data_IF_917969913328
#
_entry.id   IF_917969913328
#
_cell.length_a   1.000
_cell.length_b   1.000
_cell.length_c   1.000
_cell.angle_alpha   90.00
_cell.angle_beta   90.00
_cell.angle_gamma   90.00
#
_symmetry.space_group_name_H-M   'P 1'
#
loop_
_entity.id
_entity.type
_entity.pdbx_description
1 polymer ?
#
# COMPACT_ATOMS: atom_id res chain seq x y z
N UNK A 1 -0.57 27.15 17.63
CA UNK A 1 -1.35 26.81 17.61
C UNK A 1 -2.31 28.42 16.75
N UNK A 2 -2.42 27.79 15.38
CA UNK A 2 -3.32 28.80 14.67
C UNK A 2 -4.79 28.31 14.42
N UNK A 3 -5.52 29.67 14.10
CA UNK A 3 -6.64 29.56 13.72
C UNK A 3 -6.92 30.32 12.13
N UNK A 4 -7.76 29.43 11.45
CA UNK A 4 -8.18 30.29 10.09
C UNK A 4 -9.54 30.50 10.99
N UNK A 5 -9.99 31.70 10.90
CA UNK A 5 -11.52 32.50 11.11
C UNK A 5 -11.60 32.67 9.44
N UNK A 6 -12.19 31.80 8.82
CA UNK A 6 -12.60 31.59 7.51
C UNK A 6 -14.40 31.88 7.91
N UNK A 7 -14.88 33.08 7.91
CA UNK A 7 -16.29 33.26 7.47
C UNK A 7 -17.46 34.00 6.69
N UNK A 8 -16.60 33.08 5.32
CA UNK A 8 -17.62 33.26 4.31
C UNK A 8 -19.15 33.95 3.95
N UNK A 9 -19.75 33.42 5.77
CA UNK A 9 -21.61 33.31 5.98
C UNK A 9 -21.58 33.41 7.48
N UNK A 10 -22.18 34.13 7.68
CA UNK A 10 -22.12 34.23 9.28
C UNK A 10 -21.66 32.68 9.93
N UNK A 11 -20.80 32.03 9.96
CA UNK A 11 -21.00 30.57 11.05
C UNK A 11 -20.65 31.84 12.22
N UNK A 12 -21.84 31.77 13.62
CA UNK A 12 -21.88 32.40 14.43
C UNK A 12 -20.60 33.21 15.25
N UNK A 13 -20.43 34.53 14.69
CA UNK A 13 -19.39 35.14 14.95
C UNK A 13 -19.23 35.37 16.34
N UNK A 14 -20.81 35.74 16.82
CA UNK A 14 -20.19 35.85 18.15
C UNK A 14 -19.69 34.54 19.15
N UNK A 15 -20.41 33.35 18.64
CA UNK A 15 -19.25 32.00 18.84
C UNK A 15 -18.08 32.02 18.96
N UNK A 16 -17.38 32.71 17.42
CA UNK A 16 -16.27 32.18 17.29
C UNK A 16 -15.04 32.83 18.14
N UNK A 17 -15.42 34.28 17.99
CA UNK A 17 -15.17 35.32 19.16
C UNK A 17 -15.19 34.76 19.96
N UNK A 18 -16.45 34.70 21.25
CA UNK A 18 -16.33 33.88 22.07
C UNK A 18 -15.53 32.76 22.54
N UNK A 19 -15.64 32.29 21.57
CA UNK A 19 -14.58 30.76 21.67
C UNK A 19 -13.37 31.21 21.90
N UNK A 20 -12.79 31.77 21.19
CA UNK A 20 -10.97 32.24 21.00
C UNK A 20 -10.98 33.05 22.46
N UNK A 21 -11.62 33.94 23.23
CA UNK A 21 -11.38 34.89 24.15
C UNK A 21 -11.60 33.49 25.37
N UNK A 22 -12.43 32.98 25.71
CA UNK A 22 -12.55 31.95 26.44
C UNK A 22 -11.43 30.72 26.45
N UNK A 23 -10.86 30.50 25.42
CA UNK A 23 -9.58 29.65 24.95
C UNK A 23 -8.40 30.58 26.13
N UNK A 24 -8.29 32.09 24.74
CA UNK A 24 -6.92 32.53 24.78
C UNK A 24 -6.56 32.87 26.17
N UNK A 25 -8.16 33.22 27.35
CA UNK A 25 -8.07 33.85 28.77
C UNK A 25 -7.93 32.75 29.45
N UNK A 26 -8.32 31.75 29.05
CA UNK A 26 -8.15 30.14 30.31
C UNK A 26 -6.55 29.83 30.78
N UNK A 27 -6.71 30.22 32.06
CA UNK A 27 -5.14 30.12 32.81
C UNK A 27 -4.47 31.20 32.10
N UNK A 28 -4.52 32.23 32.17
CA UNK A 28 -4.04 33.71 31.25
C UNK A 28 -3.00 32.87 30.06
N UNK A 29 -3.35 32.01 29.44
CA UNK A 29 -2.88 31.41 28.11
C UNK A 29 -1.98 30.94 27.87
N UNK A 30 -1.69 30.52 29.31
CA UNK A 30 -0.81 28.72 29.50
C UNK A 30 -1.03 27.85 28.68
N UNK A 31 -1.95 27.29 28.29
CA UNK A 31 -2.40 26.26 27.86
C UNK A 31 -1.68 26.38 26.23
N UNK A 32 -0.86 25.35 26.23
CA UNK A 32 -0.05 25.22 24.71
C UNK A 32 -1.21 24.96 23.98
N UNK A 33 -2.04 24.21 23.89
CA UNK A 33 -3.65 24.62 22.85
C UNK A 33 -4.02 26.00 23.05
N UNK A 34 -3.28 26.84 23.62
CA UNK A 34 -4.19 28.05 23.74
C UNK A 34 -3.90 29.16 22.23
N UNK A 35 -4.79 30.03 21.82
CA UNK A 35 -4.97 30.27 20.41
C UNK A 35 -3.39 30.96 20.26
N UNK A 36 -2.64 31.29 19.31
CA UNK A 36 -1.20 32.08 18.91
C UNK A 36 -1.51 33.16 18.00
N UNK A 37 -2.86 32.94 16.85
CA UNK A 37 -3.08 33.68 16.21
C UNK A 37 -4.20 33.58 15.43
N UNK A 38 -4.86 34.44 15.55
CA UNK A 38 -6.13 34.13 14.30
C UNK A 38 -6.34 34.98 12.89
N UNK A 39 -6.26 34.28 11.93
CA UNK A 39 -6.39 34.39 10.79
C UNK A 39 -7.87 35.17 10.09
N UNK A 40 -7.98 35.97 9.80
CA UNK A 40 -9.50 36.53 9.37
C UNK A 40 -9.80 36.67 7.72
N UNK A 41 -10.83 36.05 7.37
CA UNK A 41 -11.33 36.49 5.92
C UNK A 41 -11.39 38.05 5.75
N UNK A 42 -10.66 38.68 4.75
CA UNK A 42 -11.35 40.10 4.29
C UNK A 42 -12.73 40.46 4.36
N UNK A 43 -13.50 39.72 3.85
CA UNK A 43 -15.27 39.61 3.65
C UNK A 43 -15.59 39.76 5.46
N UNK A 44 -14.97 39.65 6.69
CA UNK A 44 -15.75 39.58 7.41
C UNK A 44 -15.16 40.16 8.81
N UNK A 45 -13.68 40.59 8.40
CA UNK A 45 -12.73 41.06 8.86
C UNK A 45 -13.44 42.47 10.39
N UNK A 46 -13.72 43.47 9.27
CA UNK A 46 -14.23 44.27 10.44
C UNK A 46 -15.27 43.92 11.20
N UNK A 47 -16.32 43.27 11.26
CA UNK A 47 -17.03 42.62 12.20
C UNK A 47 -16.67 41.83 13.44
N UNK A 48 -15.64 41.05 12.75
CA UNK A 48 -14.51 40.33 13.85
C UNK A 48 -13.61 40.92 15.10
N UNK A 49 -13.51 42.40 14.46
CA UNK A 49 -12.60 43.13 15.03
C UNK A 49 -13.47 43.78 16.17
N UNK A 50 -15.02 44.27 15.59
CA UNK A 50 -15.52 45.37 16.25
C UNK A 50 -15.80 44.24 17.72
N UNK A 51 -16.09 42.55 16.92
CA UNK A 51 -16.92 41.84 18.41
C UNK A 51 -15.86 41.44 19.06
N UNK A 52 -14.83 41.38 18.81
CA UNK A 52 -13.21 41.24 19.25
C UNK A 52 -13.24 42.05 20.85
N UNK A 53 -13.50 43.65 19.60
CA UNK A 53 -13.33 44.51 21.14
C UNK A 53 -14.67 44.62 22.00
N UNK A 54 -16.03 44.36 21.25
CA UNK A 54 -17.03 44.46 22.08
C UNK A 54 -16.83 43.51 23.57
N UNK A 55 -16.23 42.53 23.45
CA UNK A 55 -16.02 41.46 24.64
C UNK A 55 -14.94 41.47 25.41
N UNK A 56 -14.03 42.13 25.07
CA UNK A 56 -12.89 42.96 25.65
C UNK A 56 -11.30 42.87 25.36
N UNK A 57 -11.26 42.51 23.64
CA UNK A 57 -9.83 42.58 23.53
C UNK A 57 -9.40 44.17 23.03
N UNK A 58 -8.36 44.48 23.45
CA UNK A 58 -7.99 45.87 22.95
C UNK A 58 -7.06 45.38 22.07
N UNK A 59 -7.33 46.16 20.90
CA UNK A 59 -6.47 46.43 19.30
C UNK A 59 -5.09 47.35 19.51
N UNK A 60 -4.01 46.30 19.64
CA UNK A 60 -2.79 47.52 19.71
C UNK A 60 -2.93 48.33 18.17
N UNK A 61 -2.60 49.55 18.10
CA UNK A 61 -1.87 50.56 17.33
C UNK A 61 -0.32 50.04 16.88
N UNK A 62 0.08 50.97 16.10
CA UNK A 62 1.52 50.48 15.89
C UNK A 62 2.36 50.62 16.84
N UNK A 63 2.42 51.93 17.36
CA UNK A 63 3.32 52.47 18.07
C UNK A 63 3.26 51.53 19.67
N UNK A 64 2.14 50.64 20.15
CA UNK A 64 2.06 50.11 20.95
C UNK A 64 2.32 48.37 20.56
N UNK A 65 1.89 48.11 19.45
CA UNK A 65 2.03 46.99 18.69
C UNK A 65 3.89 46.92 19.25
N UNK A 66 4.84 47.56 18.37
CA UNK A 66 6.01 47.67 18.55
C UNK A 66 6.65 47.64 20.23
N UNK A 67 5.99 48.10 20.73
CA UNK A 67 6.30 48.18 22.72
C UNK A 67 6.19 46.50 23.24
N UNK A 68 4.93 46.29 22.74
CA UNK A 68 4.47 44.72 23.19
C UNK A 68 5.29 43.87 22.47
N UNK A 69 5.34 43.73 21.30
CA UNK A 69 6.78 42.89 20.64
C UNK A 69 8.11 43.02 21.17
N UNK A 70 8.36 43.74 21.57
CA UNK A 70 9.62 44.19 22.33
C UNK A 70 9.61 43.59 23.93
N UNK A 71 8.61 42.96 24.51
CA UNK A 71 8.16 42.41 25.34
C UNK A 71 8.10 40.60 25.66
N UNK A 72 7.81 40.20 24.26
CA UNK A 72 7.14 38.98 23.81
C UNK A 72 8.33 38.27 23.73
N UNK A 73 9.69 38.70 22.78
CA UNK A 73 10.31 37.67 23.02
C UNK A 73 11.71 39.01 23.16
N UNK A 74 12.72 37.91 24.30
CA UNK A 74 14.13 38.66 24.83
C UNK A 74 15.36 38.27 24.44
N UNK A 75 15.87 38.25 23.58
CA UNK A 75 17.13 37.61 23.12
C UNK A 75 17.16 36.31 22.23
N UNK A 76 16.11 36.80 21.07
CA UNK A 76 15.55 35.44 20.49
C UNK A 76 14.96 34.49 21.36
N UNK A 77 14.10 34.72 22.16
CA UNK A 77 13.71 33.64 23.28
C UNK A 77 12.57 34.28 23.77
N UNK A 78 11.26 33.62 23.94
CA UNK A 78 9.86 34.20 24.74
C UNK A 78 10.95 34.04 26.21
N UNK A 79 10.22 35.60 26.14
CA UNK A 79 10.00 36.08 27.82
C UNK A 79 9.55 35.56 28.71
N UNK A 80 10.10 34.97 29.66
CA UNK A 80 9.37 34.29 30.71
C UNK A 80 8.57 35.16 32.16
N UNK A 81 9.31 36.55 31.84
CA UNK A 81 7.99 37.46 32.59
C UNK A 81 6.93 37.70 32.31
N UNK A 82 6.30 37.44 30.57
CA UNK A 82 5.34 37.21 30.11
C UNK A 82 4.10 36.41 30.32
N UNK A 83 4.51 35.20 30.72
CA UNK A 83 4.15 34.07 30.61
C UNK A 83 3.32 33.47 31.87
N UNK A 84 1.85 33.70 31.72
CA UNK A 84 0.91 33.35 32.61
C UNK A 84 0.60 34.56 33.12
N UNK A 85 0.82 35.79 32.15
CA UNK A 85 0.42 37.27 33.09
C UNK A 85 -0.77 37.51 32.72
N UNK A 86 -1.63 38.63 33.27
CA UNK A 86 -2.81 39.33 32.78
C UNK A 86 -2.29 40.14 31.49
N UNK A 87 -3.38 40.34 30.59
CA UNK A 87 -3.17 41.52 29.51
C UNK A 87 -2.56 42.24 30.05
N UNK A 88 -3.38 43.05 31.15
CA UNK A 88 -2.71 45.02 32.25
C UNK A 88 -1.65 44.81 32.49
N UNK A 89 -1.09 43.39 33.39
CA UNK A 89 0.30 43.17 33.34
C UNK A 89 1.12 43.31 32.67
N UNK A 90 1.43 42.73 31.22
CA UNK A 90 1.95 42.77 30.01
C UNK A 90 2.19 44.01 29.91
N UNK A 91 0.78 44.56 29.37
CA UNK A 91 0.66 45.86 28.64
C UNK A 91 1.63 46.95 29.74
N UNK A 92 1.37 47.02 31.07
CA UNK A 92 2.12 47.91 32.15
C UNK A 92 3.58 47.55 31.97
N UNK A 93 4.27 46.02 31.70
CA UNK A 93 5.25 45.88 31.51
C UNK A 93 6.34 46.63 30.14
N UNK A 94 5.38 46.29 29.03
CA UNK A 94 5.99 47.05 28.01
C UNK A 94 5.77 49.05 27.65
N UNK A 95 4.67 49.41 28.70
CA UNK A 95 4.40 50.84 29.01
C UNK A 95 3.75 51.27 28.28
N UNK A 96 2.28 50.23 27.86
CA UNK A 96 0.91 50.60 27.11
C UNK A 96 0.17 50.41 27.93
N UNK A 97 -1.02 51.83 27.60
CA UNK A 97 -2.28 51.64 28.81
C UNK A 97 -2.86 51.35 27.75
N UNK A 98 -3.62 50.60 28.63
CA UNK A 98 -5.04 49.83 28.40
C UNK A 98 -6.21 49.86 29.38
N UNK A 99 -7.29 49.36 29.28
CA UNK A 99 -8.49 49.66 30.55
C UNK A 99 -8.05 48.78 31.27
N UNK A 100 -8.72 48.62 32.47
CA UNK A 100 -8.65 47.66 33.53
C UNK A 100 -9.14 46.40 33.07
N UNK A 101 -9.94 46.08 32.79
CA UNK A 101 -11.13 45.09 31.81
C UNK A 101 -10.29 44.19 31.36
N UNK A 102 -9.64 44.82 30.45
CA UNK A 102 -9.18 44.32 29.31
C UNK A 102 -8.45 42.51 29.59
N UNK A 103 -9.39 41.56 28.84
CA UNK A 103 -8.91 40.46 28.62
C UNK A 103 -7.73 39.70 27.45
N UNK A 104 -7.42 40.69 26.62
CA UNK A 104 -6.45 39.83 25.82
C UNK A 104 -5.55 41.61 25.24
N UNK A 105 -4.98 41.13 24.20
CA UNK A 105 -4.12 42.03 23.87
C UNK A 105 -3.89 41.75 22.37
N UNK A 106 -4.26 42.20 21.07
CA UNK A 106 -4.33 42.11 19.88
C UNK A 106 -3.54 43.04 18.64
N UNK A 107 -2.30 42.29 18.39
CA UNK A 107 -1.73 43.18 17.78
C UNK A 107 -2.40 42.55 16.08
N UNK A 108 -2.06 43.75 14.91
CA UNK A 108 -2.59 42.87 13.48
C UNK A 108 -1.49 43.13 13.28
N UNK A 109 -0.86 42.30 12.31
CA UNK A 109 0.70 41.43 11.78
C UNK A 109 0.03 40.89 10.54
N UNK A 110 0.79 41.59 9.49
CA UNK A 110 1.41 40.36 8.01
C UNK A 110 2.38 39.65 7.94
N UNK A 111 3.54 40.00 8.55
CA UNK A 111 4.61 38.78 8.19
C UNK A 111 4.59 37.71 9.14
N UNK A 112 5.25 35.82 8.97
CA UNK A 112 5.31 35.18 9.02
C UNK A 112 6.53 34.91 8.89
N UNK A 113 7.33 34.50 10.52
CA UNK A 113 8.54 34.56 10.59
C UNK A 113 9.38 34.69 12.19
N UNK A 114 10.71 34.42 12.05
CA UNK A 114 10.86 34.16 13.44
C UNK A 114 11.28 35.86 13.74
N UNK A 115 11.13 37.04 13.02
CA UNK A 115 11.66 38.24 12.78
C UNK A 115 9.96 39.42 13.74
N UNK A 116 9.05 38.22 13.47
CA UNK A 116 7.71 39.00 13.57
C UNK A 116 7.53 38.49 15.33
N UNK A 117 7.68 39.10 16.35
CA UNK A 117 7.53 38.17 17.74
C UNK A 117 6.07 38.46 17.99
N UNK A 118 4.67 38.75 16.88
CA UNK A 118 3.54 38.21 17.31
C UNK A 118 3.45 36.87 16.75
N UNK A 119 4.29 36.25 15.39
CA UNK A 119 4.05 35.07 14.57
C UNK A 119 4.79 34.07 15.74
N UNK A 120 5.38 34.53 16.51
CA UNK A 120 5.37 33.32 17.72
C UNK A 120 4.29 32.51 19.03
N UNK A 121 4.91 31.60 19.41
CA UNK A 121 4.60 31.14 20.74
C UNK A 121 4.81 32.53 21.74
N UNK A 122 3.58 32.67 22.01
CA UNK A 122 3.38 33.67 23.36
C UNK A 122 2.75 32.84 25.10
N UNK A 123 2.70 32.08 24.96
CA UNK A 123 1.85 31.63 26.62
C UNK A 123 1.33 32.29 27.55
N UNK A 124 0.93 33.29 26.43
CA UNK A 124 -0.01 35.02 27.32
C UNK A 124 -0.97 35.13 26.70
N UNK A 125 -1.70 36.29 27.15
CA UNK A 125 -2.98 36.50 26.53
C UNK A 125 -3.12 37.78 25.46
N UNK A 126 -1.95 37.26 24.53
CA UNK A 126 -1.35 38.25 23.67
C UNK A 126 -1.88 37.38 22.47
N UNK A 127 -2.07 38.11 21.34
CA UNK A 127 -2.80 37.25 20.07
C UNK A 127 -2.09 38.28 19.00
N UNK A 128 -1.66 37.36 18.30
CA UNK A 128 -1.41 37.66 16.41
C UNK A 128 -3.03 38.21 15.79
N UNK A 129 -3.21 39.07 15.37
CA UNK A 129 -3.98 39.48 14.07
C UNK A 129 -3.92 39.18 12.52
N UNK A 130 -4.38 38.57 11.32
CA UNK A 130 -3.55 38.21 10.18
C UNK A 130 -4.75 38.56 9.44
N UNK A 131 -4.87 39.27 8.18
CA UNK A 131 -5.97 39.81 7.19
C UNK A 131 -5.21 38.71 6.06
N UNK A 132 -6.58 37.88 5.27
CA UNK A 132 -6.40 36.74 4.47
C UNK A 132 -7.65 37.67 3.40
N UNK A 133 -7.04 37.46 2.17
CA UNK A 133 -8.10 37.84 1.38
C UNK A 133 -9.30 36.99 0.65
N UNK A 134 -9.17 35.67 1.19
CA UNK A 134 -9.60 34.33 0.60
C UNK A 134 -9.93 33.15 1.67
N UNK A 135 -10.27 32.41 1.66
CA UNK A 135 -9.74 31.03 2.49
C UNK A 135 -8.74 30.39 2.03
N UNK A 136 -8.24 30.46 0.97
CA UNK A 136 -7.09 29.34 0.40
C UNK A 136 -6.10 29.88 0.88
N UNK A 137 -6.29 31.40 1.07
CA UNK A 137 -4.89 32.82 1.76
C UNK A 137 -4.88 32.28 2.88
N UNK A 138 -5.64 32.45 4.18
CA UNK A 138 -6.19 32.06 4.96
C UNK A 138 -5.38 30.52 5.72
N UNK A 139 -6.09 29.69 4.74
CA UNK A 139 -4.80 28.06 4.69
C UNK A 139 -3.49 27.92 5.00
N UNK A 140 -2.91 28.66 3.62
CA UNK A 140 -1.58 28.82 3.64
C UNK A 140 -1.15 29.66 4.65
N UNK A 141 -2.04 30.74 5.43
CA UNK A 141 -1.05 31.48 6.38
C UNK A 141 -1.05 31.03 7.55
N UNK A 142 -1.95 29.60 7.61
CA UNK A 142 -2.16 28.95 9.08
C UNK A 142 -0.96 27.78 8.82
N UNK A 143 -0.89 26.86 7.48
CA UNK A 143 0.29 26.57 7.24
C UNK A 143 1.59 27.09 7.76
N UNK A 144 1.64 28.07 6.76
CA UNK A 144 3.24 28.91 7.54
C UNK A 144 3.36 29.03 8.71
N UNK A 145 2.38 29.33 9.66
CA UNK A 145 2.43 29.50 11.03
C UNK A 145 3.00 28.24 11.60
N UNK A 146 1.87 27.48 11.28
CA UNK A 146 1.95 25.84 11.94
C UNK A 146 3.75 25.43 11.55
N UNK A 147 4.13 25.52 10.26
CA UNK A 147 5.56 25.35 10.31
C UNK A 147 6.30 25.78 10.56
N UNK A 148 6.53 27.57 11.47
CA UNK A 148 7.22 27.59 11.95
C UNK A 148 7.49 27.15 13.27
N UNK A 149 6.40 26.98 14.36
CA UNK A 149 6.28 26.92 15.82
C UNK A 149 5.26 25.72 16.14
N UNK A 150 4.61 25.45 15.52
CA UNK A 150 3.32 24.80 16.24
C UNK A 150 3.13 23.44 15.09
N UNK A 151 3.96 22.60 14.50
CA UNK A 151 4.02 21.41 14.20
C UNK A 151 3.87 20.10 14.81
N UNK A 152 2.08 19.31 14.26
CA UNK A 152 2.10 18.56 14.98
C UNK A 152 0.87 18.80 16.00
N UNK A 153 1.14 19.86 16.41
CA UNK A 153 0.13 20.22 17.89
C UNK A 153 -1.41 20.20 17.53
N UNK A 154 -1.49 21.65 17.36
CA UNK A 154 -3.37 21.34 16.83
C UNK A 154 -3.33 23.26 15.82
N UNK A 155 -4.39 22.87 15.42
CA UNK A 155 -5.21 24.15 14.25
C UNK A 155 -6.59 24.03 15.00
N UNK A 156 -7.21 25.39 14.42
CA UNK A 156 -8.77 25.13 14.97
C UNK A 156 -9.19 26.37 13.36
N UNK A 157 -10.44 25.57 12.68
CA UNK A 157 -11.05 26.00 12.14
C UNK A 157 -12.41 26.28 12.29
N UNK A 158 -13.03 27.94 12.43
CA UNK A 158 -14.52 28.31 12.61
C UNK A 158 -14.62 28.47 11.14
N UNK A 159 -16.43 27.36 11.11
CA UNK A 159 -16.99 27.84 9.57
C UNK A 159 -17.89 26.76 9.58
N UNK A 160 -18.87 27.35 8.43
CA UNK A 160 -19.92 25.65 8.50
C UNK A 160 -20.15 24.99 8.50
N UNK A 161 -20.45 23.94 9.20
CA UNK A 161 -19.99 22.13 9.39
C UNK A 161 -20.83 21.96 8.04
N UNK A 162 -21.51 22.56 7.61
CA UNK A 162 -22.26 21.81 5.95
C UNK A 162 -21.05 21.66 5.40
N UNK A 163 -19.95 22.88 5.25
CA UNK A 163 -19.01 23.24 4.08
C UNK A 163 -18.07 21.93 4.05
N UNK A 164 -17.96 20.94 4.07
CA UNK A 164 -17.15 19.67 4.80
C UNK A 164 -16.08 19.63 3.23
N UNK A 165 -16.10 19.95 2.09
CA UNK A 165 -14.77 20.31 1.57
C UNK A 165 -13.89 21.22 1.65
N UNK A 166 -14.31 22.07 2.61
CA UNK A 166 -13.26 23.20 3.53
C UNK A 166 -12.46 22.36 4.58
N UNK A 167 -12.82 22.27 5.39
CA UNK A 167 -13.05 21.21 6.60
C UNK A 167 -11.63 19.75 6.12
N UNK A 168 -12.38 18.73 4.78
CA UNK A 168 -11.03 18.45 4.10
C UNK A 168 -9.74 19.24 3.80
N UNK A 169 -10.13 20.31 3.06
CA UNK A 169 -8.59 21.43 2.46
C UNK A 169 -7.80 21.91 3.60
N UNK A 170 -8.35 22.10 4.99
CA UNK A 170 -7.84 22.50 5.67
C UNK A 170 -7.56 21.66 7.16
N UNK A 171 -8.15 20.22 6.78
CA UNK A 171 -7.24 18.64 7.61
C UNK A 171 -6.49 18.18 6.57
N UNK A 172 -6.41 18.41 5.25
CA UNK A 172 -5.08 18.02 4.89
C UNK A 172 -4.16 18.35 4.53
N UNK A 173 -4.08 20.02 4.58
CA UNK A 173 -3.51 21.09 4.19
C UNK A 173 -2.29 20.94 5.73
N UNK A 174 -2.91 20.88 6.83
CA UNK A 174 -2.29 21.75 7.82
C UNK A 174 -1.66 20.41 8.33
N UNK A 175 -0.29 20.58 9.11
CA UNK A 175 0.26 19.54 9.57
C UNK A 175 0.13 19.30 11.42
N UNK A 176 -1.14 19.45 12.06
CA UNK A 176 -1.42 19.18 12.84
C UNK A 176 -2.03 18.20 13.76
N UNK A 177 -1.58 17.32 14.52
CA UNK A 177 -2.26 15.89 14.85
C UNK A 177 -3.55 16.44 15.73
N UNK A 178 -4.19 17.53 16.41
CA UNK A 178 -5.54 17.79 16.18
C UNK A 178 -6.16 19.01 15.59
N UNK A 179 -6.97 18.77 14.95
CA UNK A 179 -7.70 19.67 13.81
C UNK A 179 -8.97 19.73 14.30
N UNK A 180 -9.62 21.07 14.87
CA UNK A 180 -10.45 21.16 15.79
C UNK A 180 -12.15 22.16 14.73
N UNK A 181 -13.10 22.10 15.08
CA UNK A 181 -14.19 22.57 14.34
C UNK A 181 -14.84 23.47 15.41
N UNK A 182 -15.26 24.45 15.46
CA UNK A 182 -15.59 25.11 16.20
C UNK A 182 -15.99 25.11 17.50
N UNK A 183 -14.76 24.99 18.08
CA UNK A 183 -14.60 24.79 18.97
C UNK A 183 -13.35 25.86 20.30
N UNK A 184 -13.53 26.22 21.06
CA UNK A 184 -11.92 26.92 21.92
C UNK A 184 -10.89 25.76 22.01
N UNK A 185 -9.70 26.31 21.30
CA UNK A 185 -8.42 25.61 21.10
C UNK A 185 -8.43 24.51 22.13
N UNK A 186 -8.18 25.64 23.61
CA UNK A 186 -7.41 24.75 24.84
C UNK A 186 -8.30 24.03 25.07
N UNK A 187 -9.45 24.11 25.52
CA UNK A 187 -10.21 23.22 25.88
C UNK A 187 -10.65 21.94 24.89
N UNK A 188 -11.19 22.28 23.65
CA UNK A 188 -11.27 21.73 22.55
C UNK A 188 -9.93 20.30 22.32
N UNK A 189 -8.93 21.29 22.35
CA UNK A 189 -7.53 20.28 22.07
C UNK A 189 -7.42 18.88 23.54
N UNK A 190 -7.22 19.24 24.62
CA UNK A 190 -7.44 18.55 25.91
C UNK A 190 -8.40 17.55 25.93
N UNK A 191 -9.15 17.73 25.15
CA UNK A 191 -10.70 16.71 24.86
C UNK A 191 -11.98 16.71 25.61
N UNK A 192 -12.81 15.98 25.62
CA UNK A 192 -14.11 15.23 26.60
C UNK A 192 -14.97 16.22 26.54
N UNK A 193 -14.37 18.06 26.89
CA UNK A 193 -15.43 18.98 27.15
C UNK A 193 -16.18 19.42 26.18
N UNK A 194 -15.64 19.36 24.95
CA UNK A 194 -15.89 20.01 23.74
C UNK A 194 -16.11 18.96 22.06
N UNK A 195 -15.93 18.33 22.61
CA UNK A 195 -16.04 16.67 21.83
C UNK A 195 -15.66 15.43 22.13
N UNK A 196 -15.92 14.62 21.69
CA UNK A 196 -15.97 13.23 22.39
C UNK A 196 -14.87 12.22 21.49
N UNK A 197 -14.29 12.68 20.97
CA UNK A 197 -13.26 12.50 19.72
C UNK A 197 -12.17 12.03 20.17
N UNK A 198 -11.83 13.08 21.32
CA UNK A 198 -10.22 13.58 21.70
C UNK A 198 -10.02 12.41 23.35
N UNK A 199 -9.29 11.91 23.51
CA UNK A 199 -9.35 11.56 24.65
C UNK A 199 -8.80 12.89 26.10
N UNK A 200 -9.33 12.63 27.03
CA UNK A 200 -9.39 14.12 28.06
C UNK A 200 -7.54 13.51 28.18
N UNK A 201 -6.84 14.31 28.00
CA UNK A 201 -5.49 14.66 28.63
C UNK A 201 -4.72 16.34 28.49
N UNK A 202 -3.63 16.08 29.28
CA UNK A 202 -2.41 17.84 29.61
C UNK A 202 -1.06 17.02 28.81
N UNK A 203 -1.28 15.84 28.20
CA UNK A 203 -0.16 15.74 27.43
C UNK A 203 -0.76 15.27 25.96
N UNK A 204 -0.35 16.39 25.23
CA UNK A 204 -0.47 16.71 23.63
C UNK A 204 0.40 16.03 22.56
N UNK A 205 0.58 14.93 22.60
CA UNK A 205 1.91 14.49 21.65
C UNK A 205 1.29 15.09 19.90
N UNK A 206 2.68 15.78 19.39
CA UNK A 206 2.55 15.99 18.17
C UNK A 206 2.79 14.99 17.17
N UNK A 207 3.38 14.18 17.33
CA UNK A 207 3.88 13.16 16.56
C UNK A 207 4.79 13.23 15.73
N UNK A 208 5.35 12.78 14.98
CA UNK A 208 6.80 12.71 14.17
C UNK A 208 7.08 14.42 13.44
N UNK A 209 5.85 14.87 13.30
CA UNK A 209 6.72 16.32 12.73
C UNK A 209 6.90 17.13 13.92
N UNK A 210 6.41 16.95 15.39
CA UNK A 210 6.71 17.81 16.66
C UNK A 210 8.17 16.65 17.47
N UNK A 211 8.58 16.08 16.68
CA UNK A 211 9.21 14.90 17.39
C UNK A 211 9.30 13.58 18.65
N UNK A 212 7.99 13.49 18.11
CA UNK A 212 7.54 12.73 19.17
C UNK A 212 7.02 11.35 18.89
N UNK A 213 6.80 10.41 19.72
CA UNK A 213 6.39 8.95 19.25
C UNK A 213 5.09 8.81 19.33
N UNK A 214 4.44 10.07 19.37
CA UNK A 214 2.57 9.77 19.63
C UNK A 214 2.49 10.94 19.22
N UNK A 215 1.37 11.31 18.39
CA UNK A 215 0.39 12.31 17.94
C UNK A 215 -1.00 12.55 18.69
N UNK A 216 -1.28 11.42 19.37
CA UNK A 216 -2.37 11.36 20.17
C UNK A 216 -2.62 11.82 21.63
N UNK A 217 -3.33 12.69 21.97
CA UNK A 217 -3.69 13.07 23.30
C UNK A 217 -3.46 12.39 24.30
N UNK A 218 -2.51 12.09 25.01
CA UNK A 218 -1.66 10.63 25.79
C UNK A 218 -2.42 10.17 27.22
N UNK A 219 -3.24 9.29 26.90
CA UNK A 219 -4.13 8.13 27.65
C UNK A 219 -3.51 7.03 28.54
N UNK A 220 -3.99 6.38 28.79
CA UNK A 220 -4.04 4.85 29.45
C UNK A 220 -3.01 4.03 29.09
N UNK A 221 -3.42 3.63 27.52
CA UNK A 221 -2.57 2.73 26.73
C UNK A 221 -1.33 2.46 26.25
N UNK A 222 -0.73 4.24 26.91
CA UNK A 222 0.26 4.48 26.01
C UNK A 222 1.03 3.87 27.37
N UNK A 223 0.63 4.23 28.53
CA UNK A 223 1.22 3.49 29.63
C UNK A 223 1.47 2.15 29.99
N UNK A 224 0.42 1.35 28.92
CA UNK A 224 0.71 -0.21 29.47
C UNK A 224 1.41 -0.87 27.89
N UNK A 225 2.13 -1.65 28.45
CA UNK A 225 2.33 -2.68 27.86
C UNK A 225 2.26 -3.92 27.46
N UNK A 226 1.68 -4.02 26.05
CA UNK A 226 1.04 -5.50 25.30
C UNK A 226 2.08 -6.72 25.12
N UNK A 227 2.00 -7.77 26.27
CA UNK A 227 2.59 -9.27 25.75
C UNK A 227 1.92 -9.78 24.70
N UNK A 228 2.61 -9.99 23.53
CA UNK A 228 2.19 -11.12 22.56
C UNK A 228 2.82 -12.30 22.50
N UNK A 229 2.10 -13.38 23.08
CA UNK A 229 2.70 -14.62 22.85
C UNK A 229 1.98 -15.28 21.90
N UNK A 230 2.77 -15.20 20.69
CA UNK A 230 2.43 -15.67 18.73
C UNK A 230 2.80 -17.38 19.06
N UNK A 231 2.07 -18.83 18.64
CA UNK A 231 2.18 -19.58 18.51
C UNK A 231 3.28 -19.83 17.00
N UNK A 232 3.84 -20.81 16.91
CA UNK A 232 4.10 -21.28 15.60
C UNK A 232 2.83 -22.24 15.10
N UNK A 233 2.14 -21.84 13.93
CA UNK A 233 0.69 -22.23 13.17
C UNK A 233 1.09 -22.21 12.18
N UNK A 234 0.84 -23.65 11.62
CA UNK A 234 0.87 -24.13 9.61
C UNK A 234 0.42 -23.32 9.30
N UNK A 235 0.49 -22.67 8.12
CA UNK A 235 -0.56 -21.86 7.25
C UNK A 235 -1.40 -22.96 6.45
N UNK A 236 -2.58 -22.49 6.02
CA UNK A 236 -3.58 -23.60 4.57
C UNK A 236 -2.01 -24.08 3.73
N UNK A 237 -2.39 -25.99 3.71
CA UNK A 237 -1.83 -26.78 3.22
C UNK A 237 -2.57 -27.24 2.11
N UNK A 238 -1.94 -27.47 0.92
CA UNK A 238 -3.00 -28.30 -0.09
C UNK A 238 -2.35 -29.69 -0.72
N UNK A 239 -3.19 -30.42 -1.59
CA UNK A 239 -2.44 -31.25 -2.33
C UNK A 239 -3.22 -31.12 -4.07
N UNK A 240 -2.59 -30.75 -5.06
CA UNK A 240 -3.23 -30.39 -6.21
C UNK A 240 -2.37 -31.03 -7.26
N UNK A 241 -2.70 -31.96 -7.96
CA UNK A 241 -2.29 -32.65 -8.71
C UNK A 241 -3.25 -32.92 -10.20
N UNK A 242 -2.95 -32.87 -11.21
CA UNK A 242 -3.65 -32.94 -12.46
C UNK A 242 -5.03 -34.50 -12.42
N UNK A 243 -6.17 -33.62 -12.53
CA UNK A 243 -7.30 -34.21 -12.33
C UNK A 243 -7.46 -35.51 -12.78
N UNK A 244 -6.53 -35.95 -13.95
CA UNK A 244 -6.56 -37.27 -14.12
C UNK A 244 -4.49 -37.51 -14.55
N UNK A 245 -4.75 -38.45 -14.08
CA UNK A 245 -3.40 -38.72 -14.22
C UNK A 245 -3.46 -40.33 -14.72
N UNK A 246 -3.30 -40.85 -15.64
CA UNK A 246 -2.94 -42.50 -16.12
C UNK A 246 -1.73 -42.57 -15.98
N UNK A 247 -1.65 -44.24 -15.79
CA UNK A 247 -0.48 -45.01 -15.90
C UNK A 247 -0.57 -46.70 -16.27
N UNK A 248 0.88 -47.12 -16.42
CA UNK A 248 0.73 -48.65 -16.83
C UNK A 248 1.09 -48.36 -18.20
N UNK A 249 1.83 -49.47 -18.59
CA UNK A 249 2.59 -50.06 -19.80
C UNK A 249 0.95 -49.63 -21.14
N UNK A 250 1.55 -49.10 -22.47
CA UNK A 250 0.70 -48.98 -23.16
C UNK A 250 -1.09 -48.19 -22.96
N UNK A 251 -0.88 -47.39 -22.25
CA UNK A 251 -1.71 -46.67 -21.34
C UNK A 251 -2.41 -45.55 -22.48
N UNK A 252 -1.33 -44.75 -23.18
CA UNK A 252 -1.13 -44.09 -23.94
C UNK A 252 -2.51 -43.70 -24.81
N UNK A 253 -2.69 -45.22 -25.61
CA UNK A 253 -3.42 -45.49 -26.65
C UNK A 253 -5.01 -45.31 -25.54
N UNK A 254 -5.35 -45.65 -24.72
CA UNK A 254 -6.38 -45.60 -23.70
C UNK A 254 -7.09 -44.41 -23.37
N UNK A 255 -6.04 -43.84 -22.89
CA UNK A 255 -6.30 -41.79 -22.40
C UNK A 255 -5.95 -40.96 -23.45
N UNK A 256 -5.44 -41.51 -24.60
CA UNK A 256 -5.65 -40.11 -25.46
C UNK A 256 -7.02 -40.62 -26.09
N UNK A 257 -7.24 -41.36 -26.00
CA UNK A 257 -9.18 -41.96 -26.85
C UNK A 257 -10.28 -41.30 -25.97
N UNK A 258 -10.04 -40.09 -24.53
CA UNK A 258 -11.01 -39.92 -23.92
C UNK A 258 -10.50 -38.36 -24.45
N UNK A 259 -10.02 -37.78 -25.19
CA UNK A 259 -9.69 -36.97 -25.74
C UNK A 259 -10.75 -36.70 -27.22
N UNK A 260 -11.76 -37.87 -27.66
CA UNK A 260 -12.56 -38.39 -28.74
C UNK A 260 -13.50 -36.84 -28.15
N UNK A 261 -13.77 -36.18 -29.38
CA UNK A 261 -15.08 -35.00 -29.44
C UNK A 261 -14.10 -33.58 -29.49
N UNK A 262 -12.86 -33.07 -29.35
CA UNK A 262 -11.90 -32.53 -29.78
C UNK A 262 -11.20 -32.57 -30.96
N UNK A 263 -11.10 -31.77 -31.42
CA UNK A 263 -10.86 -31.02 -33.15
C UNK A 263 -9.09 -31.29 -33.43
N UNK A 264 -8.34 -30.40 -32.56
CA UNK A 264 -7.22 -30.20 -33.06
C UNK A 264 -6.18 -30.22 -32.14
N UNK A 265 -5.01 -31.14 -32.12
CA UNK A 265 -4.18 -31.31 -31.46
C UNK A 265 -2.90 -30.34 -31.77
N UNK A 266 -2.19 -29.46 -31.03
CA UNK A 266 -0.97 -29.18 -31.17
C UNK A 266 0.31 -30.38 -30.02
N UNK A 267 1.13 -30.39 -31.15
CA UNK A 267 2.30 -31.55 -30.13
C UNK A 267 3.41 -30.88 -30.03
N UNK A 268 3.86 -30.51 -28.23
CA UNK A 268 5.06 -30.34 -28.38
C UNK A 268 6.28 -31.21 -28.06
N UNK A 269 6.98 -31.14 -29.03
CA UNK A 269 8.52 -32.50 -28.47
C UNK A 269 9.92 -31.90 -28.85
N UNK A 270 11.05 -32.34 -28.47
CA UNK A 270 11.87 -32.20 -29.32
C UNK A 270 12.59 -32.61 -30.18
N UNK A 271 13.35 -32.69 -31.16
CA UNK A 271 13.70 -33.32 -32.50
C UNK A 271 14.02 -34.60 -32.53
N UNK A 272 14.73 -35.00 -31.21
CA UNK A 272 15.29 -36.54 -31.36
C UNK A 272 13.93 -37.34 -31.26
N UNK A 273 12.96 -37.55 -30.03
CA UNK A 273 11.95 -37.88 -30.40
C UNK A 273 11.35 -38.15 -31.41
N UNK A 274 10.87 -36.84 -32.10
CA UNK A 274 10.24 -36.72 -33.70
C UNK A 274 10.71 -37.68 -34.44
N UNK A 275 12.27 -37.52 -34.72
CA UNK A 275 12.75 -38.61 -35.36
C UNK A 275 13.17 -40.30 -34.98
N UNK A 276 13.02 -40.47 -33.56
CA UNK A 276 13.13 -41.33 -33.24
C UNK A 276 11.86 -42.24 -33.87
N UNK A 277 10.46 -41.64 -33.65
CA UNK A 277 9.58 -42.12 -34.24
C UNK A 277 8.76 -42.65 -33.02
N UNK A 278 9.02 -42.31 -31.97
CA UNK A 278 8.14 -42.11 -30.42
C UNK A 278 6.72 -41.76 -30.79
N UNK A 279 6.90 -40.38 -31.61
CA UNK A 279 5.88 -39.32 -31.72
C UNK A 279 4.41 -40.26 -32.56
N UNK A 280 5.03 -41.23 -33.18
CA UNK A 280 3.93 -42.16 -34.09
C UNK A 280 3.15 -42.88 -33.58
N UNK A 281 3.34 -43.20 -32.27
CA UNK A 281 2.44 -44.02 -31.28
C UNK A 281 0.91 -42.80 -30.71
N UNK A 282 1.38 -41.53 -30.71
CA UNK A 282 0.31 -40.11 -30.23
C UNK A 282 -0.66 -40.07 -31.46
N UNK A 283 0.66 -40.12 -32.52
CA UNK A 283 -0.15 -39.42 -33.98
C UNK A 283 -1.23 -40.28 -34.75
N UNK A 284 -1.09 -41.59 -34.64
CA UNK A 284 -1.86 -42.72 -34.75
C UNK A 284 -2.95 -42.68 -34.04
N UNK A 285 -3.27 -42.33 -32.87
CA UNK A 285 -4.63 -42.75 -32.11
C UNK A 285 -5.33 -41.17 -32.09
N UNK A 286 -4.56 -40.18 -32.60
CA UNK A 286 -5.71 -39.01 -33.01
C UNK A 286 -6.14 -38.99 -34.49
N UNK A 287 -5.71 -39.95 -35.31
CA UNK A 287 -6.16 -40.18 -36.59
C UNK A 287 -7.29 -41.11 -36.62
N UNK A 288 -6.98 -41.75 -35.69
CA UNK A 288 -7.71 -42.88 -35.50
C UNK A 288 -9.50 -42.23 -34.68
N UNK A 289 -9.15 -41.09 -33.89
CA UNK A 289 -10.23 -40.53 -33.19
C UNK A 289 -10.98 -39.55 -33.92
N UNK A 290 -10.21 -39.10 -35.00
CA UNK A 290 -10.26 -37.89 -36.27
C UNK A 290 -9.68 -36.48 -35.51
N UNK A 291 -8.70 -36.48 -34.58
CA UNK A 291 -8.33 -35.48 -33.61
C UNK A 291 -7.02 -34.94 -35.15
N UNK A 292 -6.72 -33.76 -35.87
CA UNK A 292 -6.33 -33.21 -36.80
C UNK A 292 -5.36 -32.90 -35.65
N UNK A 293 -3.58 -32.63 -35.90
CA UNK A 293 -2.69 -32.64 -35.37
C UNK A 293 -1.57 -31.34 -35.97
N UNK A 294 -0.85 -30.75 -35.21
CA UNK A 294 0.42 -30.15 -35.71
C UNK A 294 1.64 -30.65 -34.63
N UNK A 295 2.69 -30.66 -35.39
CA UNK A 295 4.13 -31.06 -34.10
C UNK A 295 4.66 -29.85 -34.33
N UNK A 296 5.41 -29.26 -33.13
CA UNK A 296 6.22 -28.13 -33.02
C UNK A 296 7.21 -29.39 -31.90
N UNK A 297 8.87 -29.44 -33.12
CA UNK A 297 9.88 -30.34 -32.88
C UNK A 297 10.96 -29.53 -32.30
N UNK A 298 10.81 -28.26 -32.68
CA UNK A 298 12.06 -27.24 -31.95
C UNK A 298 12.45 -27.45 -30.62
N UNK A 299 11.72 -27.98 -29.75
CA UNK A 299 12.42 -27.70 -28.00
C UNK A 299 13.44 -28.00 -28.01
N UNK A 300 14.63 -26.97 -27.23
CA UNK A 300 15.82 -27.40 -27.01
C UNK A 300 16.34 -27.93 -25.93
N UNK A 301 17.24 -28.82 -25.37
CA UNK A 301 17.31 -29.37 -23.96
C UNK A 301 17.41 -28.26 -22.86
N UNK A 302 17.38 -26.88 -22.84
CA UNK A 302 17.18 -25.65 -22.19
C UNK A 302 16.09 -24.51 -23.22
N UNK A 303 14.61 -24.82 -22.86
CA UNK A 303 13.47 -23.80 -23.39
C UNK A 303 13.79 -22.49 -23.09
N UNK A 304 14.14 -21.58 -24.55
CA UNK A 304 14.15 -20.62 -24.28
C UNK A 304 13.20 -19.89 -24.89
N UNK A 305 13.04 -18.21 -24.44
CA UNK A 305 11.89 -17.86 -24.99
C UNK A 305 11.61 -17.40 -26.24
N UNK A 306 12.71 -17.87 -26.78
CA UNK A 306 12.34 -17.47 -28.71
C UNK A 306 11.61 -18.78 -29.02
N UNK A 307 12.02 -19.72 -28.62
CA UNK A 307 11.42 -21.76 -28.78
C UNK A 307 9.95 -21.50 -28.66
N UNK A 308 9.53 -20.40 -27.26
CA UNK A 308 8.57 -20.47 -26.87
C UNK A 308 7.29 -19.35 -27.75
N UNK A 309 8.11 -18.16 -28.19
CA UNK A 309 7.29 -17.51 -29.09
C UNK A 309 7.29 -17.89 -30.69
N UNK A 310 8.31 -18.84 -31.53
CA UNK A 310 8.09 -19.54 -32.31
C UNK A 310 7.13 -20.53 -32.78
N UNK A 311 6.88 -21.25 -31.19
CA UNK A 311 5.62 -22.20 -31.31
C UNK A 311 4.41 -21.25 -31.27
N UNK A 312 4.33 -20.26 -30.18
CA UNK A 312 3.02 -19.36 -29.88
C UNK A 312 2.99 -19.08 -31.70
N UNK A 313 3.46 -18.74 -32.73
CA UNK A 313 3.40 -18.21 -34.08
C UNK A 313 2.20 -19.39 -34.96
N UNK A 314 2.83 -20.32 -34.35
CA UNK A 314 1.83 -21.48 -35.07
C UNK A 314 1.00 -22.21 -34.38
N UNK A 315 0.90 -22.20 -33.42
CA UNK A 315 0.04 -22.28 -32.49
C UNK A 315 -1.42 -21.16 -32.45
N UNK A 316 -0.99 -20.03 -32.27
CA UNK A 316 -1.89 -18.65 -32.63
C UNK A 316 -2.91 -19.21 -34.24
N UNK A 317 -1.69 -19.51 -35.26
CA UNK A 317 -2.61 -19.57 -36.33
C UNK A 317 -3.16 -21.49 -36.86
N UNK A 318 -2.97 -22.61 -36.19
CA UNK A 318 -3.68 -23.11 -36.10
C UNK A 318 -4.79 -23.33 -34.84
N UNK A 319 -4.69 -22.53 -34.01
CA UNK A 319 -6.12 -22.41 -32.95
C UNK A 319 -5.69 -23.64 -32.22
N UNK A 320 -5.85 -25.06 -31.55
CA UNK A 320 -5.52 -25.90 -31.20
C UNK A 320 -7.09 -26.17 -30.14
N UNK A 321 -7.27 -27.31 -29.57
CA UNK A 321 -8.27 -27.18 -28.73
C UNK A 321 -7.71 -28.02 -27.67
N UNK A 322 -6.59 -28.60 -27.81
CA UNK A 322 -5.48 -29.63 -27.62
C UNK A 322 -4.24 -29.33 -27.25
N UNK A 323 -3.33 -28.99 -26.21
CA UNK A 323 -1.37 -28.89 -26.21
C UNK A 323 -1.10 -30.66 -25.84
N UNK A 324 -0.83 -31.11 -26.61
CA UNK A 324 -0.11 -32.46 -26.18
C UNK A 324 1.79 -32.02 -25.83
N UNK A 325 2.22 -31.99 -24.81
CA UNK A 325 3.70 -31.95 -24.48
C UNK A 325 4.20 -33.78 -24.02
N UNK A 326 4.96 -33.94 -25.21
CA UNK A 326 5.67 -35.47 -25.53
C UNK A 326 7.46 -35.11 -25.08
N UNK A 327 7.84 -35.46 -24.16
CA UNK A 327 9.23 -35.45 -23.58
C UNK A 327 9.72 -35.54 -22.12
N UNK A 328 10.80 -35.20 -22.26
CA UNK A 328 11.18 -34.93 -20.55
C UNK A 328 10.75 -33.35 -20.10
N UNK A 329 11.77 -32.76 -19.03
CA UNK A 329 11.08 -31.79 -18.50
C UNK A 329 10.81 -30.53 -19.59
N UNK A 330 11.87 -30.60 -20.71
CA UNK A 330 12.02 -29.46 -21.45
C UNK A 330 10.85 -28.57 -22.24
N UNK A 331 10.33 -30.03 -23.01
CA UNK A 331 9.18 -30.29 -23.86
C UNK A 331 7.76 -30.12 -22.94
N UNK A 332 8.05 -30.19 -21.79
CA UNK A 332 6.92 -29.88 -20.82
C UNK A 332 6.57 -28.90 -20.21
N UNK A 333 7.85 -28.03 -19.77
CA UNK A 333 7.96 -26.36 -19.64
C UNK A 333 7.44 -25.91 -20.45
N UNK A 334 8.55 -25.97 -21.92
CA UNK A 334 8.00 -25.05 -22.92
C UNK A 334 6.43 -25.03 -23.31
N UNK A 335 6.09 -26.69 -23.50
CA UNK A 335 4.24 -26.27 -23.54
C UNK A 335 3.52 -25.61 -22.55
N UNK A 336 3.72 -25.87 -20.97
CA UNK A 336 3.47 -25.24 -20.61
C UNK A 336 3.27 -23.59 -20.34
N UNK A 337 4.79 -23.23 -21.09
CA UNK A 337 4.31 -21.59 -21.09
C UNK A 337 3.75 -21.33 -22.40
N UNK A 338 3.82 -22.30 -23.51
CA UNK A 338 3.05 -22.07 -24.81
C UNK A 338 1.16 -22.09 -24.23
N UNK A 339 0.79 -22.93 -23.98
CA UNK A 339 -0.04 -22.87 -23.15
C UNK A 339 -1.19 -21.66 -22.52
N UNK A 340 0.25 -21.18 -21.60
CA UNK A 340 -0.06 -19.95 -21.18
C UNK A 340 -0.26 -18.83 -21.57
N UNK A 341 0.39 -18.61 -23.03
CA UNK A 341 0.85 -17.26 -23.32
C UNK A 341 -0.65 -17.38 -24.90
N UNK A 342 -0.39 -18.67 -24.62
CA UNK A 342 -2.18 -18.77 -26.14
C UNK A 342 -3.10 -18.22 -25.65
N UNK A 343 -3.21 -18.91 -24.11
CA UNK A 343 -5.02 -18.56 -23.70
C UNK A 343 -5.34 -17.16 -23.67
N UNK A 344 -4.03 -16.69 -22.59
CA UNK A 344 -3.60 -15.39 -21.95
C UNK A 344 -2.49 -14.10 -22.84
N UNK A 345 -2.80 -13.65 -24.10
CA UNK A 345 -1.91 -12.70 -24.79
C UNK A 345 -1.39 -11.93 -24.23
N UNK A 346 -2.45 -11.71 -23.57
CA UNK A 346 -1.95 -10.20 -22.72
C UNK A 346 -0.73 -10.16 -21.60
N UNK A 347 -0.25 -11.80 -21.39
CA UNK A 347 0.58 -11.98 -19.94
C UNK A 347 1.69 -11.74 -20.43
N UNK A 348 2.63 -10.43 -19.90
CA UNK A 348 4.02 -10.12 -20.29
C UNK A 348 4.37 -11.28 -19.58
N UNK A 349 5.70 -11.63 -20.44
CA UNK A 349 6.46 -12.78 -19.43
C UNK A 349 7.08 -12.22 -18.51
N UNK A 350 7.32 -11.06 -18.33
CA UNK A 350 8.79 -10.39 -17.34
C UNK A 350 7.71 -10.12 -15.90
N UNK A 351 6.27 -10.16 -15.78
CA UNK A 351 5.80 -10.47 -14.87
C UNK A 351 5.20 -11.51 -14.33
N UNK A 352 5.27 -12.26 -14.97
CA UNK A 352 5.43 -13.93 -14.48
C UNK A 352 6.35 -14.68 -13.76
N UNK A 353 7.41 -13.98 -14.41
CA UNK A 353 8.80 -14.40 -14.32
C UNK A 353 9.67 -13.82 -12.90
N UNK A 354 8.98 -12.89 -12.36
CA UNK A 354 8.99 -12.26 -11.23
C UNK A 354 9.22 -12.82 -9.68
N UNK A 355 10.39 -13.41 -8.90
CA UNK A 355 10.38 -14.25 -7.97
C UNK A 355 9.68 -13.73 -6.59
N UNK A 356 9.35 -15.26 -6.21
CA UNK A 356 8.68 -14.90 -4.86
C UNK A 356 8.96 -15.74 -3.58
N UNK A 357 9.23 -15.08 -2.83
CA UNK A 357 9.60 -16.34 -1.34
C UNK A 357 8.43 -17.40 -1.71
N UNK A 358 7.35 -17.26 -1.56
CA UNK A 358 5.60 -17.78 -1.28
C UNK A 358 4.75 -17.85 -2.29
N UNK A 359 5.09 -18.67 -2.86
CA UNK A 359 4.29 -19.27 -4.21
C UNK A 359 2.57 -18.44 -4.41
N UNK A 360 2.32 -18.32 -2.97
CA UNK A 360 0.69 -17.50 -2.87
C UNK A 360 0.91 -16.04 -3.00
N UNK A 361 2.12 -15.39 -2.59
CA UNK A 361 2.26 -13.94 -2.44
C UNK A 361 2.69 -13.14 -3.44
N UNK A 362 1.97 -13.67 -4.60
CA UNK A 362 2.30 -12.95 -5.76
C UNK A 362 1.44 -11.61 -6.17
N UNK A 363 2.48 -10.48 -6.63
CA UNK A 363 1.98 -9.18 -6.93
C UNK A 363 0.94 -9.62 -8.41
N UNK A 364 1.33 -10.36 -9.05
CA UNK A 364 1.11 -10.65 -10.82
C UNK A 364 0.17 -12.32 -10.48
N UNK A 365 -1.01 -12.48 -10.64
CA UNK A 365 -1.60 -13.67 -10.46
C UNK A 365 -1.53 -14.34 -12.20
N UNK A 366 -1.21 -15.73 -12.53
CA UNK A 366 -1.63 -16.06 -13.53
C UNK A 366 -3.26 -16.29 -14.01
N UNK A 367 -3.93 -15.98 -15.20
CA UNK A 367 -5.24 -16.40 -14.57
C UNK A 367 -5.57 -17.97 -14.70
N UNK A 368 -6.40 -18.28 -14.84
CA UNK A 368 -7.27 -19.59 -14.68
C UNK A 368 -6.81 -20.27 -16.21
N UNK A 369 -6.58 -20.85 -16.64
CA UNK A 369 -6.08 -21.95 -17.61
C UNK A 369 -6.91 -23.24 -17.58
N UNK A 370 -7.02 -24.03 -18.63
CA UNK A 370 -8.47 -24.75 -19.31
C UNK A 370 -9.26 -24.06 -20.17
N UNK A 371 -9.42 -23.03 -20.42
CA UNK A 371 -11.09 -22.93 -21.44
C UNK A 371 -10.48 -23.05 -22.60
N UNK A 372 -9.91 -22.84 -22.98
CA UNK A 372 -9.68 -22.58 -24.84
C UNK A 372 -9.03 -23.89 -24.98
N UNK A 373 -7.78 -24.35 -24.22
CA UNK A 373 -6.94 -25.64 -24.78
C UNK A 373 -6.77 -26.20 -23.50
N UNK A 374 -6.87 -27.40 -23.47
CA UNK A 374 -6.54 -28.51 -22.43
C UNK A 374 -5.02 -29.51 -22.26
N UNK A 375 -4.46 -28.94 -21.38
CA UNK A 375 -3.16 -29.55 -21.49
C UNK A 375 -3.02 -30.99 -21.25
N UNK A 376 -2.33 -31.77 -22.04
CA UNK A 376 -2.19 -33.00 -21.68
C UNK A 376 -0.54 -33.18 -21.53
N UNK A 377 0.11 -33.91 -20.85
CA UNK A 377 1.55 -34.73 -20.42
C UNK A 377 1.70 -35.46 -20.43
N UNK A 378 2.83 -35.79 -21.36
CA UNK A 378 3.06 -37.48 -21.68
C UNK A 378 4.74 -37.14 -21.40
N UNK A 379 5.72 -38.06 -20.28
CA UNK A 379 7.25 -37.40 -20.37
C UNK A 379 7.44 -39.01 -20.69
N UNK A 380 8.49 -38.36 -21.63
CA UNK A 380 9.57 -39.90 -21.50
C UNK A 380 10.84 -40.01 -20.51
N UNK A 381 10.68 -39.19 -19.57
CA UNK A 381 11.79 -39.49 -18.91
C UNK A 381 11.32 -40.26 -17.66
N UNK A 382 11.92 -40.38 -16.87
CA UNK A 382 11.65 -41.11 -14.83
C UNK A 382 12.81 -39.88 -14.05
N UNK A 383 12.47 -38.73 -14.31
CA UNK A 383 12.87 -37.88 -13.51
C UNK A 383 12.29 -36.86 -12.50
N UNK A 384 11.93 -35.57 -13.74
CA UNK A 384 11.78 -34.46 -13.50
C UNK A 384 9.98 -34.21 -12.84
N UNK A 385 9.18 -35.07 -13.02
CA UNK A 385 8.21 -35.39 -12.57
C UNK A 385 6.98 -34.16 -12.77
N UNK A 386 7.24 -33.05 -14.41
CA UNK A 386 6.92 -32.05 -14.58
C UNK A 386 5.88 -32.06 -15.30
N UNK A 387 5.12 -33.38 -15.16
CA UNK A 387 3.69 -33.58 -15.59
C UNK A 387 2.86 -33.84 -14.99
N UNK A 388 2.83 -33.40 -13.98
CA UNK A 388 2.28 -33.47 -12.64
C UNK A 388 2.56 -32.33 -11.25
N UNK A 389 3.18 -31.04 -11.78
CA UNK A 389 3.70 -30.39 -11.17
C UNK A 389 3.40 -29.13 -11.63
N UNK A 390 3.01 -27.69 -10.79
CA UNK A 390 3.10 -26.33 -11.35
C UNK A 390 4.49 -26.21 -11.86
N UNK A 391 5.36 -26.21 -12.45
CA UNK A 391 6.60 -25.36 -12.12
C UNK A 391 6.67 -25.46 -13.57
N UNK A 392 7.48 -24.79 -14.31
CA UNK A 392 8.28 -24.59 -15.66
C UNK A 392 9.44 -23.62 -15.29
N UNK A 393 10.76 -23.91 -16.17
CA UNK A 393 12.03 -23.20 -16.05
C UNK A 393 11.89 -22.88 -17.81
N UNK A 394 12.06 -21.58 -17.65
CA UNK A 394 12.39 -20.69 -19.11
C UNK A 394 13.74 -20.02 -19.37
N UNK A 395 14.87 -20.33 -20.25
CA UNK A 395 15.54 -19.34 -20.33
C UNK A 395 15.93 -18.53 -21.24
N UNK A 396 15.81 -17.06 -20.89
CA UNK A 396 15.97 -15.71 -21.74
C UNK A 396 17.62 -15.86 -22.87
N UNK A 397 17.44 -15.72 -24.09
CA UNK A 397 18.02 -15.94 -24.87
C UNK A 397 19.14 -14.63 -24.67
N UNK A 398 18.24 -13.35 -24.28
CA UNK A 398 19.34 -12.57 -24.10
C UNK A 398 19.79 -12.33 -23.07
N UNK A 399 19.03 -12.66 -22.07
CA UNK A 399 20.45 -12.31 -20.75
C UNK A 399 21.17 -13.82 -19.97
N UNK A 400 20.57 -14.96 -21.03
CA UNK A 400 20.69 -16.07 -20.06
C UNK A 400 20.42 -16.52 -19.12
N UNK A 401 19.63 -15.71 -18.23
CA UNK A 401 18.92 -16.35 -17.07
C UNK A 401 17.88 -17.07 -17.59
N UNK A 402 17.65 -17.91 -16.39
CA UNK A 402 17.12 -19.29 -15.87
C UNK A 402 15.90 -18.39 -15.51
N UNK A 403 14.81 -18.35 -16.00
CA UNK A 403 13.35 -18.11 -14.68
C UNK A 403 12.55 -19.32 -14.33
N UNK A 404 12.53 -19.76 -13.01
CA UNK A 404 11.65 -20.72 -12.46
C UNK A 404 10.15 -19.93 -12.18
N UNK A 405 9.12 -20.21 -12.83
CA UNK A 405 7.60 -20.22 -12.73
C UNK A 405 6.98 -21.03 -12.45
N UNK A 406 6.07 -20.92 -11.35
CA UNK A 406 5.60 -21.58 -10.52
C UNK A 406 4.05 -21.00 -10.44
N UNK A 407 3.20 -21.98 -10.54
CA UNK A 407 1.82 -21.50 -10.51
C UNK A 407 1.39 -22.76 -10.28
N UNK A 408 0.41 -23.08 -9.61
CA UNK A 408 -0.88 -23.73 -10.06
C UNK A 408 -1.92 -23.96 -11.04
N UNK A 409 -2.07 -22.90 -11.87
CA UNK A 409 -2.55 -22.71 -13.12
C UNK A 409 -1.92 -23.48 -14.24
N UNK A 410 -0.49 -23.88 -13.90
CA UNK A 410 0.53 -24.41 -14.99
C UNK A 410 0.72 -25.62 -14.54
N UNK A 411 -0.29 -26.88 -14.01
CA UNK A 411 -0.47 -27.65 -13.56
C UNK A 411 -1.23 -28.39 -14.83
N UNK A 412 -0.80 -29.68 -15.83
CA UNK A 412 -1.36 -30.10 -17.03
C UNK A 412 -2.80 -30.66 -16.65
N UNK A 413 -4.00 -30.55 -17.21
CA UNK A 413 -5.31 -30.81 -16.71
C UNK A 413 -5.02 -32.60 -16.83
N UNK A 414 -4.04 -33.06 -17.91
CA UNK A 414 -4.02 -34.71 -17.81
C UNK A 414 -2.41 -34.70 -17.65
N UNK A 415 -1.59 -36.30 -16.98
CA UNK A 415 -0.66 -36.84 -17.16
C UNK A 415 -0.86 -38.11 -17.47
N UNK A 416 -0.06 -38.63 -18.65
CA UNK A 416 0.07 -40.08 -18.75
C UNK A 416 1.59 -40.65 -18.92
N UNK A 417 1.57 -41.31 -18.15
CA UNK A 417 2.65 -41.97 -17.31
C UNK A 417 3.02 -43.21 -18.59
N UNK A 418 3.26 -43.81 -19.59
CA UNK A 418 3.67 -44.90 -19.90
C UNK A 418 4.81 -45.04 -19.99
N UNK A 419 5.52 -46.40 -19.64
CA UNK A 419 6.55 -46.56 -19.28
C UNK A 419 7.23 -47.27 -20.73
N UNK A 420 6.46 -47.70 -21.72
CA UNK A 420 7.04 -47.53 -23.16
C UNK A 420 7.71 -47.15 -24.19
N UNK A 421 7.74 -45.63 -23.49
CA UNK A 421 8.38 -44.62 -23.72
C UNK A 421 9.63 -44.21 -23.07
N UNK A 422 10.24 -44.72 -22.00
CA UNK A 422 11.24 -44.82 -21.04
C UNK A 422 12.35 -46.25 -21.27
N UNK A 423 11.47 -47.25 -22.30
CA UNK A 423 12.28 -48.44 -22.01
C UNK A 423 14.02 -48.14 -23.09
N UNK A 424 13.50 -47.39 -24.09
CA UNK A 424 14.60 -47.41 -25.09
C UNK A 424 15.83 -45.97 -24.09
N UNK A 425 15.84 -45.63 -22.76
CA UNK A 425 16.52 -44.84 -22.55
C UNK A 425 18.14 -44.87 -22.17
N UNK A 426 19.13 -43.94 -23.10
CA UNK A 426 19.94 -44.15 -23.01
C UNK A 426 20.31 -44.59 -21.23
N UNK A 427 21.17 -45.04 -21.25
CA UNK A 427 22.30 -45.28 -19.54
C UNK A 427 21.64 -44.05 -18.67
N UNK A 428 23.11 -43.55 -19.16
CA UNK A 428 23.04 -42.17 -18.16
C UNK A 428 22.05 -41.28 -18.22
N UNK A 429 21.14 -41.24 -19.16
CA UNK A 429 19.63 -40.62 -19.14
C UNK A 429 18.80 -40.87 -17.83
N UNK A 430 18.95 -42.75 -17.92
CA UNK A 430 18.26 -43.31 -16.69
C UNK A 430 18.64 -43.25 -15.39
N UNK A 431 20.17 -43.24 -15.35
CA UNK A 431 20.62 -43.04 -14.36
C UNK A 431 20.79 -41.36 -13.66
N UNK A 432 20.49 -40.13 -14.10
CA UNK A 432 20.34 -39.42 -14.07
C UNK A 432 19.48 -38.94 -13.65
N UNK A 433 17.85 -39.58 -14.63
CA UNK A 433 16.54 -38.82 -13.97
C UNK A 433 16.18 -39.95 -12.83
N UNK A 434 16.95 -41.06 -12.49
CA UNK A 434 16.52 -41.79 -11.15
C UNK A 434 16.79 -40.51 -9.95
N UNK A 435 18.20 -40.30 -10.33
CA UNK A 435 18.53 -39.25 -9.06
C UNK A 435 17.89 -38.39 -9.15
N UNK A 436 17.65 -37.82 -10.01
CA UNK A 436 16.71 -36.67 -9.78
C UNK A 436 15.19 -36.86 -9.08
N UNK A 437 14.32 -38.08 -9.19
CA UNK A 437 13.66 -38.40 -8.31
C UNK A 437 13.56 -38.55 -7.28
N UNK A 438 15.05 -39.12 -6.90
CA UNK A 438 15.19 -39.75 -5.80
C UNK A 438 15.16 -38.06 -4.73
N UNK A 439 15.87 -37.32 -5.08
CA UNK A 439 16.22 -35.95 -4.81
C UNK A 439 15.11 -35.33 -4.37
N UNK A 440 13.93 -35.47 -5.37
CA UNK A 440 12.55 -34.58 -5.08
C UNK A 440 12.06 -35.27 -3.79
N UNK A 441 12.03 -36.62 -4.06
CA UNK A 441 11.19 -37.48 -3.26
C UNK A 441 11.97 -36.90 -1.44
N UNK A 442 13.31 -36.76 -1.32
CA UNK A 442 14.15 -36.68 -0.48
C UNK A 442 13.42 -35.45 -0.04
N UNK A 443 14.05 -34.48 -0.62
CA UNK A 443 13.32 -32.93 -0.29
C UNK A 443 12.29 -32.65 0.19
N UNK A 444 11.18 -33.52 -0.79
CA UNK A 444 10.05 -33.02 0.03
C UNK A 444 9.64 -33.48 0.81
N UNK A 445 10.40 -34.57 1.72
CA UNK A 445 10.04 -35.52 2.80
C UNK A 445 10.77 -34.76 4.18
N UNK A 446 11.85 -33.82 3.85
CA UNK A 446 12.57 -33.00 4.66
C UNK A 446 11.63 -31.61 4.38
N UNK A 447 10.92 -31.49 3.79
CA UNK A 447 10.86 -30.01 3.38
C UNK A 447 9.62 -29.33 4.74
N UNK A 448 10.02 -28.27 5.18
CA UNK A 448 8.97 -27.84 6.20
C UNK A 448 7.24 -27.30 6.04
N UNK A 449 7.30 -28.05 4.29
CA UNK A 449 5.88 -28.05 3.66
C UNK A 449 5.55 -29.36 3.79
N UNK A 450 6.39 -29.98 3.91
CA UNK A 450 5.72 -31.46 4.48
C UNK A 450 4.11 -32.07 4.51
N UNK A 451 3.42 -32.91 4.50
CA UNK A 451 2.36 -32.85 4.83
C UNK A 451 2.34 -34.89 4.69
N UNK A 452 0.96 -35.01 5.71
CA UNK A 452 0.89 -36.93 5.58
C UNK A 452 0.25 -36.63 4.23
N UNK A 453 -0.20 -36.41 3.15
CA UNK A 453 -1.00 -36.10 2.00
C UNK A 453 0.41 -36.52 1.16
N UNK A 454 1.30 -35.68 1.20
CA UNK A 454 2.89 -35.65 0.45
C UNK A 454 3.30 -36.92 0.72
N UNK A 455 3.71 -37.18 1.94
CA UNK A 455 4.45 -38.53 2.70
C UNK A 455 3.81 -39.99 2.08
N UNK A 456 2.58 -39.82 2.16
CA UNK A 456 1.86 -41.78 1.89
C UNK A 456 2.65 -41.60 0.14
N UNK A 457 2.70 -40.91 -0.43
CA UNK A 457 3.14 -40.77 -2.09
C UNK A 457 4.73 -41.60 -2.52
N UNK A 458 5.47 -42.00 -0.95
CA UNK A 458 6.52 -42.53 -1.32
C UNK A 458 6.78 -44.23 -0.97
#
# INVERSE_FOLDING_TARGET
MHITADLDEPPDIFMAVSSILISKTFDTGMICSSEQSIIIVKDVYDEVIKELKLRGAYILNDQEKEKIAKTIIIKGKLNPAIVGQSARKIADMSGVKVPSDVKILAGEVSEIGLEEEFAQEKLSPVIAVYRAENFEDAVEKAYRLVELCGAGHTSVLYTDERKQNRIGVFACKLRTGRILINTPSSQGAIGDLYNFKLEPSLTLGCGSWGGNSVSENVGVKHLLNYKTVAERRENMLWFRIPPKVYFKRGITNLALRELQGKKRAFIVTDSFLFNSGGIYNITKVLEEINIDYQIFFGVKPEPTVSTVNEALSLVRAYEPDIIIAFGGGSPIDAAKIIWLMYEHPETDFKDIAMRFMDIRKRICKIPELGKKVQMVAIPTTSGTGSEITPFAVITDDETHIKYPIADYALTPNVAIVDPDFVDSMPKSLCAASGIDALTHAIEAYVSVLATNFTNSLR
#
